data_IF_651630082835
#
_entry.id   IF_651630082835
#
_cell.length_a   1.000
_cell.length_b   1.000
_cell.length_c   1.000
_cell.angle_alpha   90.00
_cell.angle_beta   90.00
_cell.angle_gamma   90.00
#
_symmetry.space_group_name_H-M   'P 1'
#
loop_
_entity.id
_entity.type
_entity.pdbx_description
1 polymer ?
#
# COMPACT_ATOMS: atom_id res chain seq x y z
N UNK A 1 21.11 -9.84 16.68
CA UNK A 1 21.65 -9.11 15.50
C UNK A 1 20.95 -9.64 14.51
N UNK A 2 20.68 -10.61 13.78
CA UNK A 2 19.83 -11.48 12.97
C UNK A 2 18.04 -11.04 13.81
N UNK A 3 18.01 -11.52 14.74
CA UNK A 3 16.39 -11.38 14.92
C UNK A 3 16.32 -9.86 15.15
N UNK A 4 17.26 -8.80 15.62
CA UNK A 4 17.07 -6.91 14.91
C UNK A 4 16.61 -6.98 13.79
N UNK A 5 17.30 -7.29 13.39
CA UNK A 5 16.98 -7.32 11.49
C UNK A 5 15.46 -7.53 10.78
N UNK A 6 15.23 -8.94 11.30
CA UNK A 6 13.87 -9.33 11.27
C UNK A 6 12.44 -8.49 11.46
N UNK A 7 13.22 -8.19 13.12
CA UNK A 7 12.16 -7.32 13.60
C UNK A 7 12.27 -5.86 13.25
N UNK A 8 12.90 -5.37 12.42
CA UNK A 8 13.14 -4.03 11.72
C UNK A 8 12.46 -4.40 10.28
N UNK A 9 12.58 -5.30 9.78
CA UNK A 9 11.91 -5.52 8.82
C UNK A 9 10.37 -5.77 8.49
N UNK A 10 9.75 -6.54 9.90
CA UNK A 10 8.59 -6.50 10.30
C UNK A 10 8.37 -4.76 10.61
N UNK A 11 9.07 -4.48 11.63
CA UNK A 11 8.26 -2.78 11.99
C UNK A 11 8.26 -2.04 10.74
N UNK A 12 9.12 -1.97 9.75
CA UNK A 12 9.04 -1.10 8.84
C UNK A 12 8.03 -1.59 7.98
N UNK A 13 7.46 -2.77 7.82
CA UNK A 13 6.44 -3.19 6.55
C UNK A 13 5.12 -2.57 7.15
N UNK A 14 5.21 -2.45 8.21
CA UNK A 14 4.00 -2.30 9.48
C UNK A 14 3.46 -1.15 8.90
N UNK A 15 4.58 -0.06 9.06
CA UNK A 15 4.50 1.06 9.11
C UNK A 15 4.27 1.65 7.10
N UNK A 16 4.28 0.82 6.95
CA UNK A 16 3.86 0.78 5.28
C UNK A 16 4.81 0.88 4.20
N UNK A 17 6.22 0.92 5.05
CA UNK A 17 7.51 0.93 3.43
C UNK A 17 7.75 -0.48 3.42
N UNK A 18 7.91 -0.38 1.87
CA UNK A 18 8.97 -1.61 1.08
C UNK A 18 10.21 -1.74 1.97
N UNK A 19 10.66 -2.99 2.12
CA UNK A 19 12.02 -2.90 2.97
C UNK A 19 12.43 -4.17 2.11
N UNK A 20 14.11 -4.05 1.87
CA UNK A 20 14.55 -5.36 0.98
C UNK A 20 15.57 -5.80 2.00
N UNK A 21 15.88 -6.96 2.01
CA UNK A 21 16.45 -7.68 3.01
C UNK A 21 17.59 -8.48 2.37
N UNK A 22 18.92 -8.11 2.25
CA UNK A 22 19.58 -8.58 1.52
C UNK A 22 20.55 -10.01 2.60
N UNK A 23 20.74 -11.10 2.00
CA UNK A 23 21.96 -11.99 2.64
C UNK A 23 22.41 -12.01 1.28
N UNK A 24 23.66 -12.39 2.17
CA UNK A 24 25.58 -13.45 1.79
C UNK A 24 24.33 -14.77 1.38
N UNK A 25 24.44 -15.41 0.44
CA UNK A 25 24.62 -16.66 0.10
C UNK A 25 25.45 -17.34 0.36
N UNK A 26 26.80 -17.14 -0.14
CA UNK A 26 27.95 -17.71 -0.15
C UNK A 26 29.11 -16.68 -0.54
N UNK A 27 30.62 -16.96 0.06
CA UNK A 27 31.26 -16.42 -0.05
C UNK A 27 32.95 -17.16 0.06
N UNK A 28 34.11 -16.75 -0.81
CA UNK A 28 34.82 -17.20 -0.65
C UNK A 28 36.42 -16.67 -0.65
N UNK A 29 37.48 -16.75 -0.28
CA UNK A 29 39.00 -16.44 -0.64
C UNK A 29 38.55 -14.68 1.08
N UNK A 30 39.41 -13.94 0.71
CA UNK A 30 39.46 -12.70 1.69
C UNK A 30 38.15 -11.65 1.36
N UNK A 31 37.19 -12.30 1.00
CA UNK A 31 35.67 -11.25 1.26
C UNK A 31 35.73 -11.00 2.78
N UNK A 32 35.10 -9.44 2.91
CA UNK A 32 34.92 -9.12 3.79
C UNK A 32 33.35 -8.97 4.53
N UNK A 33 32.61 -9.98 3.94
CA UNK A 33 31.23 -10.06 4.09
C UNK A 33 31.27 -11.47 4.38
N UNK A 34 30.73 -12.16 4.97
CA UNK A 34 30.90 -14.23 5.07
C UNK A 34 29.52 -14.03 4.96
N UNK A 35 29.18 -15.74 4.32
CA UNK A 35 27.89 -16.16 4.25
C UNK A 35 26.66 -16.24 5.65
N UNK A 36 25.70 -16.12 5.37
CA UNK A 36 24.43 -15.18 6.75
C UNK A 36 24.84 -14.05 6.80
N UNK A 37 25.53 -13.22 6.39
CA UNK A 37 25.77 -11.83 6.53
C UNK A 37 24.28 -11.18 5.98
N UNK A 38 23.71 -10.25 6.50
CA UNK A 38 22.49 -9.75 6.66
C UNK A 38 22.23 -8.18 6.60
N UNK A 39 21.51 -8.02 5.91
CA UNK A 39 21.30 -6.23 5.74
C UNK A 39 20.07 -5.81 5.28
N UNK A 40 19.15 -4.88 6.36
CA UNK A 40 18.32 -4.55 5.61
C UNK A 40 17.97 -3.13 5.29
N UNK A 41 17.35 -2.94 4.15
CA UNK A 41 16.82 -1.20 4.01
C UNK A 41 15.84 -1.03 4.00
N UNK A 42 14.95 0.20 4.64
CA UNK A 42 13.66 0.31 4.06
C UNK A 42 13.67 1.81 3.22
N UNK A 43 12.60 1.74 2.66
CA UNK A 43 12.40 2.68 1.21
C UNK A 43 12.38 3.85 2.24
N UNK A 44 11.98 4.52 3.40
CA UNK A 44 12.62 5.75 3.93
C UNK A 44 14.08 5.88 4.21
N UNK A 45 15.16 5.04 3.40
CA UNK A 45 16.17 5.52 3.85
C UNK A 45 17.23 4.89 5.04
N UNK A 46 16.11 4.18 6.09
CA UNK A 46 16.80 3.41 7.44
C UNK A 46 17.61 1.97 7.06
N UNK A 47 18.46 1.74 7.58
CA UNK A 47 18.84 0.31 7.42
C UNK A 47 19.54 -0.25 8.87
N UNK A 48 19.80 -1.48 8.65
CA UNK A 48 19.89 -2.52 9.49
C UNK A 48 20.86 -3.49 9.44
N UNK A 49 22.16 -4.17 9.93
CA UNK A 49 22.69 -4.65 9.56
C UNK A 49 23.92 -4.65 8.32
N UNK A 50 24.14 -5.54 8.47
CA UNK A 50 26.04 -5.68 7.39
C UNK A 50 26.21 -6.56 6.47
N UNK A 51 26.88 -6.06 5.29
CA UNK A 51 27.16 -7.48 4.77
C UNK A 51 28.77 -7.76 4.22
N UNK A 52 29.44 -6.80 5.47
CA UNK A 52 31.12 -6.91 5.42
C UNK A 52 31.65 -5.34 5.41
N UNK A 53 31.17 -4.31 5.01
CA UNK A 53 31.27 -2.97 5.06
C UNK A 53 32.16 -2.65 3.55
N UNK A 54 32.59 -1.37 3.36
CA UNK A 54 33.24 -0.87 2.65
C UNK A 54 32.51 -1.13 0.93
N UNK A 55 33.30 -1.03 -0.19
CA UNK A 55 32.84 -0.76 -1.30
C UNK A 55 31.65 -1.64 -1.15
N UNK A 56 32.04 -3.09 -1.19
CA UNK A 56 30.92 -4.30 -1.11
C UNK A 56 29.17 -3.63 -0.47
N UNK A 57 29.44 -3.54 0.63
CA UNK A 57 28.28 -2.92 1.66
C UNK A 57 27.72 -1.75 0.83
N UNK A 58 28.38 -0.43 -0.34
CA UNK A 58 27.91 0.54 -0.55
C UNK A 58 27.27 0.28 -1.97
N UNK A 59 28.02 -1.01 -2.73
CA UNK A 59 27.86 -1.49 -3.81
C UNK A 59 25.94 -1.97 -3.27
N UNK A 60 26.19 -3.23 -2.61
CA UNK A 60 24.99 -3.71 -2.42
C UNK A 60 23.71 -2.65 -1.64
N UNK A 61 23.99 -1.64 -0.96
CA UNK A 61 22.89 -0.66 -0.68
C UNK A 61 22.30 0.03 -2.04
N UNK A 62 23.12 0.29 -2.42
CA UNK A 62 23.14 0.88 -4.06
C UNK A 62 21.37 0.02 -5.06
N UNK A 63 22.00 -1.65 -4.83
CA UNK A 63 21.01 -2.11 -5.80
C UNK A 63 19.83 -2.76 -4.78
N UNK A 64 19.95 -2.78 -3.97
CA UNK A 64 18.73 -3.04 -2.09
C UNK A 64 18.12 -1.42 -3.05
N UNK A 65 18.26 -0.74 -3.08
CA UNK A 65 17.83 0.32 -2.87
C UNK A 65 16.94 0.64 -4.70
N UNK A 66 17.77 0.07 -5.65
CA UNK A 66 16.86 0.03 -7.04
C UNK A 66 16.18 -1.30 -6.75
N UNK A 67 16.41 -1.95 -6.39
CA UNK A 67 15.39 -3.51 -5.80
C UNK A 67 14.05 -2.90 -5.62
N UNK A 68 14.07 -2.24 -4.47
CA UNK A 68 12.83 -1.62 -3.86
C UNK A 68 11.95 -0.49 -4.71
N UNK A 69 12.53 0.04 -6.01
CA UNK A 69 11.91 1.48 -6.64
C UNK A 69 11.55 0.38 -8.11
N UNK A 70 12.49 -0.65 -8.69
CA UNK A 70 12.28 -1.83 -9.36
C UNK A 70 11.27 -2.83 -8.93
N UNK A 71 10.75 -3.03 -8.07
CA UNK A 71 10.01 -4.02 -7.19
C UNK A 71 10.42 -5.51 -7.44
N UNK A 72 11.76 -5.81 -7.59
CA UNK A 72 12.28 -7.43 -7.88
C UNK A 72 12.93 -7.50 -7.20
N UNK A 73 13.01 -8.76 -6.42
CA UNK A 73 14.18 -10.10 -6.05
C UNK A 73 15.34 -10.05 -7.07
N UNK A 74 16.19 -9.57 -6.71
CA UNK A 74 17.60 -9.34 -7.32
C UNK A 74 18.77 -10.88 -6.39
N UNK A 75 19.19 -11.77 -7.51
CA UNK A 75 20.43 -12.40 -7.30
C UNK A 75 21.59 -11.71 -7.62
N UNK A 76 22.67 -11.84 -7.08
CA UNK A 76 23.88 -11.30 -7.55
C UNK A 76 24.90 -11.73 -7.23
N UNK A 77 25.95 -11.68 -7.85
CA UNK A 77 27.53 -12.20 -7.83
C UNK A 77 29.16 -11.43 -7.97
N UNK A 78 29.24 -11.41 -7.54
CA UNK A 78 30.78 -10.45 -7.13
C UNK A 78 31.95 -10.75 -7.29
N UNK A 79 32.71 -10.65 -7.87
CA UNK A 79 34.62 -10.48 -7.91
C UNK A 79 34.99 -9.62 -7.23
N UNK A 80 35.66 -9.75 -5.98
CA UNK A 80 36.14 -8.93 -5.29
C UNK A 80 37.67 -8.50 -5.41
N UNK A 81 38.35 -8.97 -6.58
CA UNK A 81 39.77 -8.93 -6.93
C UNK A 81 40.14 -7.43 -7.81
N UNK A 82 41.39 -7.16 -7.87
CA UNK A 82 41.68 -5.77 -7.82
C UNK A 82 41.08 -5.86 -9.78
N UNK A 83 41.34 -6.53 -10.51
CA UNK A 83 40.11 -6.63 -11.94
C UNK A 83 39.08 -6.73 -11.79
N UNK A 84 38.66 -7.18 -10.40
CA UNK A 84 37.30 -7.54 -10.54
C UNK A 84 36.04 -6.43 -10.84
N UNK A 85 35.11 -6.26 -10.18
CA UNK A 85 33.51 -5.70 -10.35
C UNK A 85 33.72 -4.55 -9.10
N UNK A 86 34.75 -4.41 -8.45
CA UNK A 86 34.30 -3.54 -6.98
C UNK A 86 35.95 -3.36 -6.59
N UNK A 87 37.08 -3.50 -7.94
CA UNK A 87 38.54 -2.61 -7.70
C UNK A 87 38.84 -2.99 -5.85
N UNK A 88 38.89 -4.61 -5.61
CA UNK A 88 39.06 -4.20 -4.08
C UNK A 88 40.91 -4.76 -4.02
N UNK A 89 41.19 -4.82 -3.41
CA UNK A 89 42.94 -5.41 -2.76
C UNK A 89 42.57 -6.92 -2.41
N UNK A 90 40.86 -7.22 -1.86
CA UNK A 90 40.59 -8.48 -0.85
C UNK A 90 40.22 -9.48 -2.45
N UNK A 91 40.71 -10.21 -2.42
CA UNK A 91 40.52 -11.15 -3.42
C UNK A 91 39.44 -12.21 -3.32
N UNK A 92 38.66 -12.68 -3.96
CA UNK A 92 37.35 -13.59 -3.39
C UNK A 92 36.06 -13.01 -4.22
N UNK A 93 35.39 -13.77 -3.65
CA UNK A 93 33.97 -13.69 -4.84
C UNK A 93 32.81 -13.52 -3.75
N UNK A 94 31.59 -12.90 -3.83
CA UNK A 94 30.36 -12.87 -3.27
C UNK A 94 29.06 -13.37 -3.84
N UNK A 95 28.13 -14.09 -3.47
CA UNK A 95 26.76 -14.48 -4.35
C UNK A 95 26.21 -13.69 -2.71
N UNK A 96 25.07 -13.16 -3.04
CA UNK A 96 23.85 -12.61 -2.38
C UNK A 96 22.52 -13.13 -2.89
N UNK A 97 21.45 -12.77 -2.14
CA UNK A 97 20.32 -12.56 -2.46
C UNK A 97 19.63 -11.49 -2.02
N UNK A 98 18.71 -10.64 -2.51
CA UNK A 98 17.91 -9.42 -1.54
C UNK A 98 16.40 -9.68 -2.38
N UNK A 99 15.72 -9.91 -0.85
CA UNK A 99 14.28 -10.35 -1.22
C UNK A 99 13.56 -8.91 -0.68
N UNK A 100 13.10 -8.88 -1.65
CA UNK A 100 11.38 -7.62 -1.27
C UNK A 100 10.25 -7.57 -0.28
N UNK A 101 10.30 -7.04 0.46
CA UNK A 101 9.02 -7.45 1.50
C UNK A 101 8.26 -5.66 1.12
N UNK A 102 7.10 -6.28 0.74
CA UNK A 102 5.82 -5.21 0.58
C UNK A 102 4.72 -5.16 1.88
N UNK A 103 4.48 -3.64 1.79
CA UNK A 103 3.48 -3.63 3.16
C UNK A 103 2.19 -4.13 2.68
N UNK A 104 1.33 -4.51 3.83
CA UNK A 104 -0.18 -4.88 3.02
C UNK A 104 -1.29 -3.52 3.05
N UNK A 105 -1.84 -3.50 1.75
CA UNK A 105 -2.47 -2.57 1.40
C UNK A 105 -3.41 -2.59 2.77
N UNK A 106 -4.18 -1.57 3.60
CA UNK A 106 -5.22 -1.70 4.34
C UNK A 106 -6.37 -0.94 3.83
N UNK A 107 -7.83 -1.38 4.07
CA UNK A 107 -8.69 -1.03 3.58
C UNK A 107 -9.82 -0.20 4.63
N UNK A 108 -9.70 0.63 4.69
CA UNK A 108 -10.94 1.21 6.07
C UNK A 108 -12.50 1.94 5.18
N UNK A 109 -12.91 1.11 5.64
CA UNK A 109 -14.43 1.04 5.47
C UNK A 109 -15.05 1.28 6.51
N UNK A 110 -15.73 3.01 6.14
CA UNK A 110 -16.58 3.39 6.96
C UNK A 110 -18.00 3.47 6.96
N UNK A 111 -18.58 2.93 7.75
CA UNK A 111 -20.05 2.22 7.39
C UNK A 111 -20.48 0.52 6.89
N UNK A 112 -20.94 -0.34 8.08
CA UNK A 112 -20.69 -1.83 8.51
C UNK A 112 -22.15 -1.93 7.46
N UNK A 113 -22.65 -1.40 6.58
CA UNK A 113 -23.83 -1.44 5.77
C UNK A 113 -23.71 -2.39 4.57
N UNK A 114 -24.68 -2.61 3.93
CA UNK A 114 -24.95 -3.91 3.05
C UNK A 114 -23.70 -3.19 1.81
N UNK A 115 -23.58 -2.24 1.21
CA UNK A 115 -22.48 -2.08 0.78
C UNK A 115 -21.12 -2.33 1.11
N UNK A 116 -20.65 -1.59 2.57
CA UNK A 116 -19.49 -1.85 2.93
C UNK A 116 -19.50 -3.97 3.71
N UNK A 117 -20.06 -4.35 3.89
CA UNK A 117 -20.28 -5.89 3.92
C UNK A 117 -19.80 -5.82 2.44
N UNK A 118 -20.13 -6.13 1.20
CA UNK A 118 -20.30 -6.26 0.05
C UNK A 118 -18.58 -5.87 -0.42
N UNK A 119 -18.02 -4.78 0.23
CA UNK A 119 -17.07 -3.93 -0.56
C UNK A 119 -15.67 -5.44 0.34
N UNK A 120 -16.34 -5.73 2.16
CA UNK A 120 -15.31 -6.07 2.74
C UNK A 120 -15.38 -7.87 1.96
N UNK A 121 -16.36 -8.14 1.59
CA UNK A 121 -16.28 -9.89 1.58
C UNK A 121 -15.36 -9.94 0.16
N UNK A 122 -15.49 -9.02 -0.92
CA UNK A 122 -14.81 -8.59 -2.20
C UNK A 122 -13.32 -8.72 -1.96
N UNK A 123 -12.89 -7.71 -0.93
CA UNK A 123 -11.39 -7.11 -0.50
C UNK A 123 -10.93 -7.79 0.12
N UNK A 124 -11.18 -8.96 1.23
CA UNK A 124 -10.61 -10.12 2.06
C UNK A 124 -9.96 -10.93 0.88
N UNK A 125 -10.39 -11.57 0.10
CA UNK A 125 -10.01 -12.16 -1.63
C UNK A 125 -9.01 -11.76 -1.70
N UNK A 126 -8.80 -10.13 -1.98
CA UNK A 126 -7.34 -9.17 -2.20
C UNK A 126 -6.02 -8.73 -1.62
N UNK A 127 -6.28 -10.08 -0.73
CA UNK A 127 -5.08 -9.88 0.42
C UNK A 127 -5.49 -8.49 1.22
N UNK A 128 -6.32 -7.85 1.51
CA UNK A 128 -6.63 -6.29 2.28
C UNK A 128 -5.93 -6.76 3.82
N UNK A 129 -5.40 -6.08 4.51
CA UNK A 129 -5.98 -5.67 5.92
C UNK A 129 -7.35 -4.70 6.46
N UNK A 130 -8.25 -5.23 6.78
CA UNK A 130 -9.70 -4.55 6.28
C UNK A 130 -9.44 -3.95 7.97
N UNK A 131 -10.22 -2.59 8.13
CA UNK A 131 -11.12 -2.08 9.28
C UNK A 131 -12.07 -1.61 8.98
N UNK A 132 -13.04 -2.15 9.86
CA UNK A 132 -14.60 -1.72 9.28
C UNK A 132 -14.91 -1.03 10.85
N UNK A 133 -15.35 0.22 10.63
CA UNK A 133 -15.99 1.38 11.23
C UNK A 133 -17.58 1.82 11.41
N UNK A 134 -18.36 1.15 12.37
CA UNK A 134 -19.70 1.89 12.17
C UNK A 134 -20.28 2.48 13.85
N UNK A 135 -21.41 3.26 13.61
CA UNK A 135 -21.85 3.59 15.63
C UNK A 135 -22.59 2.54 15.34
N UNK A 136 -23.10 1.67 14.64
CA UNK A 136 -23.95 0.62 15.26
C UNK A 136 -22.77 -1.04 15.45
N UNK A 137 -23.16 -1.66 16.48
CA UNK A 137 -22.32 -2.66 16.78
C UNK A 137 -23.59 -4.00 16.54
N UNK A 138 -24.17 -3.89 16.14
CA UNK A 138 -25.26 -5.14 15.18
C UNK A 138 -24.95 -4.67 13.68
N UNK A 139 -24.34 -4.05 13.12
CA UNK A 139 -23.55 -4.37 11.53
C UNK A 139 -22.30 -4.22 11.77
N UNK A 140 -21.54 -3.87 12.73
CA UNK A 140 -20.10 -3.87 12.98
C UNK A 140 -19.77 -5.03 13.81
N UNK A 141 -19.82 -6.23 13.68
CA UNK A 141 -19.49 -7.58 14.40
C UNK A 141 -18.54 -8.33 13.48
N UNK A 142 -18.10 -9.34 14.51
CA UNK A 142 -17.29 -10.47 13.84
C UNK A 142 -18.01 -11.25 13.31
N UNK A 143 -19.36 -11.63 13.11
CA UNK A 143 -20.74 -12.45 12.62
C UNK A 143 -20.36 -12.08 11.02
N UNK A 144 -20.56 -10.36 10.69
CA UNK A 144 -20.80 -9.76 9.48
C UNK A 144 -19.41 -9.93 9.04
N UNK A 145 -18.06 -9.40 10.10
CA UNK A 145 -16.39 -9.41 9.12
C UNK A 145 -15.68 -10.17 10.07
N UNK A 146 -15.91 -11.27 10.04
CA UNK A 146 -14.61 -12.03 10.59
C UNK A 146 -13.13 -12.13 11.09
N UNK A 147 -12.68 -11.55 9.69
CA UNK A 147 -10.96 -11.41 9.59
C UNK A 147 -11.06 -9.93 9.49
N UNK A 148 -11.87 -8.87 9.87
CA UNK A 148 -11.78 -7.73 10.22
C UNK A 148 -10.97 -6.98 11.26
N UNK A 149 -10.43 -6.04 11.68
CA UNK A 149 -10.55 -4.99 12.59
C UNK A 149 -11.39 -4.19 12.76
N UNK A 150 -12.82 -4.37 13.75
CA UNK A 150 -13.74 -3.94 13.94
C UNK A 150 -13.61 -2.80 14.82
N UNK A 151 -13.92 -1.57 14.42
CA UNK A 151 -14.11 -0.35 15.48
C UNK A 151 -15.46 0.37 15.25
N UNK A 152 -16.25 0.23 16.83
CA UNK A 152 -17.43 0.90 17.14
C UNK A 152 -17.50 1.81 17.99
N UNK A 153 -18.04 3.23 17.57
CA UNK A 153 -18.47 4.31 18.32
C UNK A 153 -19.08 5.35 17.65
N UNK A 154 -18.92 6.59 18.20
CA UNK A 154 -19.27 7.55 17.61
C UNK A 154 -18.39 8.19 16.14
N UNK A 155 -18.82 8.31 15.12
CA UNK A 155 -17.71 8.83 13.99
C UNK A 155 -16.86 9.54 14.56
N UNK A 156 -17.65 10.55 15.43
CA UNK A 156 -16.45 12.28 15.43
C UNK A 156 -15.17 11.69 16.34
N UNK A 157 -15.95 10.71 16.66
CA UNK A 157 -14.11 10.02 17.90
C UNK A 157 -13.54 8.59 17.28
N UNK A 158 -13.76 8.01 16.76
CA UNK A 158 -13.68 6.48 16.18
C UNK A 158 -12.78 7.03 14.63
N UNK A 159 -13.11 7.72 14.27
CA UNK A 159 -12.84 8.72 12.65
C UNK A 159 -11.67 9.33 13.17
N UNK A 160 -11.76 10.18 14.63
CA UNK A 160 -9.99 11.14 14.39
C UNK A 160 -8.86 10.23 15.18
N UNK A 161 -9.61 8.69 15.80
CA UNK A 161 -8.44 7.56 16.23
C UNK A 161 -7.73 6.71 15.25
N UNK A 162 -8.67 6.92 13.86
CA UNK A 162 -8.32 5.92 12.95
C UNK A 162 -6.79 6.38 12.62
N UNK A 163 -6.03 5.15 12.71
CA UNK A 163 -4.43 5.13 12.04
C UNK A 163 -4.33 4.70 10.69
N UNK A 164 -3.92 6.34 9.41
CA UNK A 164 -3.67 5.87 8.23
C UNK A 164 -2.22 5.93 7.73
N UNK A 165 -2.14 5.15 6.42
CA UNK A 165 -0.72 5.84 5.91
C UNK A 165 -0.72 5.57 4.62
N UNK A 166 0.26 5.91 3.92
CA UNK A 166 0.16 5.55 2.65
C UNK A 166 0.22 4.48 1.60
N UNK A 167 -0.44 3.33 2.77
CA UNK A 167 -1.12 2.11 2.12
C UNK A 167 -2.27 2.22 2.30
N UNK A 168 -3.44 2.93 2.63
CA UNK A 168 -4.07 2.99 2.84
C UNK A 168 -5.14 3.52 2.00
N UNK A 169 -6.17 2.35 1.89
CA UNK A 169 -7.35 3.04 1.23
C UNK A 169 -8.76 3.17 1.90
N UNK A 170 -9.27 4.29 2.04
CA UNK A 170 -10.83 4.55 2.40
C UNK A 170 -12.04 4.70 1.77
N UNK A 171 -12.69 3.61 1.82
CA UNK A 171 -13.88 3.52 1.44
C UNK A 171 -15.35 4.41 2.51
N UNK A 172 -15.95 5.30 2.09
CA UNK A 172 -17.23 6.12 2.89
C UNK A 172 -18.16 5.28 2.22
N UNK A 173 -18.96 4.71 3.22
CA UNK A 173 -20.12 4.14 2.78
C UNK A 173 -21.54 3.54 4.09
N UNK A 174 -21.47 5.43 4.41
CA UNK A 174 -22.40 5.36 5.79
C UNK A 174 -23.94 5.37 5.42
N UNK A 175 -24.94 5.23 6.21
CA UNK A 175 -26.22 5.13 6.07
C UNK A 175 -26.64 6.80 5.48
N UNK A 176 -25.84 7.70 5.94
CA UNK A 176 -26.85 8.99 5.37
C UNK A 176 -25.62 9.88 5.48
N UNK A 177 -26.23 11.51 4.35
CA UNK A 177 -25.29 12.56 4.47
C UNK A 177 -24.58 13.06 5.39
N UNK A 178 -25.34 13.09 6.82
CA UNK A 178 -24.43 13.79 8.00
C UNK A 178 -23.20 12.75 8.27
N UNK A 179 -23.25 11.60 8.38
CA UNK A 179 -21.99 10.71 8.77
C UNK A 179 -21.28 10.80 7.32
N UNK A 180 -21.44 10.94 6.51
CA UNK A 180 -20.68 10.91 5.08
C UNK A 180 -19.77 12.25 5.04
N UNK A 181 -20.08 13.28 5.70
CA UNK A 181 -20.05 14.95 5.45
C UNK A 181 -18.65 14.65 7.27
N UNK A 182 -19.07 14.03 8.16
CA UNK A 182 -17.95 14.45 9.32
C UNK A 182 -17.11 12.93 8.69
N UNK A 183 -17.50 12.10 7.85
CA UNK A 183 -16.12 10.89 7.51
C UNK A 183 -15.25 11.92 6.73
N UNK A 184 -15.92 12.48 5.98
CA UNK A 184 -14.92 13.08 4.38
C UNK A 184 -14.03 14.20 5.69
N UNK A 185 -14.75 15.04 6.13
CA UNK A 185 -14.19 15.98 6.82
C UNK A 185 -12.75 15.77 7.98
N UNK A 186 -13.17 14.61 8.44
CA UNK A 186 -12.05 13.53 9.93
C UNK A 186 -10.67 13.12 8.93
N UNK A 187 -11.27 12.48 7.23
CA UNK A 187 -10.38 11.82 6.58
C UNK A 187 -9.84 12.01 5.45
N UNK A 188 -10.10 13.49 5.05
CA UNK A 188 -9.93 13.67 3.58
C UNK A 188 -8.30 14.30 3.67
N UNK A 189 -7.49 14.67 4.94
CA UNK A 189 -6.55 15.50 5.18
C UNK A 189 -5.77 14.48 5.94
N UNK A 190 -6.26 13.30 6.17
CA UNK A 190 -5.25 12.10 6.42
C UNK A 190 -4.50 11.47 5.43
N UNK A 191 -3.21 10.69 5.72
CA UNK A 191 -2.46 10.08 4.78
C UNK A 191 -3.40 8.83 4.22
N UNK A 192 -3.03 8.89 2.75
CA UNK A 192 -4.32 7.74 2.20
C UNK A 192 -3.35 7.71 0.56
N UNK A 193 -3.69 6.65 -0.51
CA UNK A 193 -3.24 6.23 -1.67
C UNK A 193 -4.60 6.65 -2.38
N UNK A 194 -5.54 6.86 -1.16
CA UNK A 194 -7.26 6.81 -2.26
C UNK A 194 -8.05 6.75 -0.95
N UNK A 195 -8.89 7.82 -1.36
CA UNK A 195 -10.44 7.82 -0.31
C UNK A 195 -11.76 8.24 -1.01
N UNK A 196 -12.79 7.63 -1.08
CA UNK A 196 -13.93 7.02 -2.33
C UNK A 196 -15.38 7.27 -1.10
N UNK A 197 -16.29 8.29 -1.72
CA UNK A 197 -17.48 8.42 -1.06
C UNK A 197 -18.45 8.25 -2.03
N UNK A 198 -19.40 7.09 -1.22
CA UNK A 198 -20.72 6.63 -2.16
C UNK A 198 -22.10 7.56 -1.86
N UNK A 199 -22.39 7.91 -3.37
CA UNK A 199 -23.66 9.05 -3.18
C UNK A 199 -24.14 9.08 -4.89
N UNK A 200 -25.42 9.39 -4.64
CA UNK A 200 -25.93 10.36 -6.19
C UNK A 200 -25.20 11.30 -6.87
N UNK A 201 -25.03 11.73 -7.74
CA UNK A 201 -24.13 13.01 -8.46
C UNK A 201 -24.92 14.16 -7.39
N UNK A 202 -26.30 14.11 -7.19
CA UNK A 202 -26.92 15.25 -6.50
C UNK A 202 -26.36 15.26 -5.06
N UNK A 203 -26.28 13.75 -4.27
CA UNK A 203 -25.91 14.31 -2.94
C UNK A 203 -24.53 14.12 -2.54
N UNK A 204 -23.76 13.59 -3.49
CA UNK A 204 -21.92 14.05 -3.60
C UNK A 204 -21.70 15.28 -4.00
N UNK A 205 -22.85 16.37 -5.09
CA UNK A 205 -22.66 17.34 -5.13
C UNK A 205 -23.13 18.23 -3.99
N UNK A 206 -24.15 18.13 -2.98
CA UNK A 206 -24.13 18.82 -2.07
C UNK A 206 -23.35 19.33 -0.79
N UNK A 207 -22.76 17.54 -0.89
CA UNK A 207 -22.15 17.25 0.60
C UNK A 207 -20.22 18.02 0.12
N UNK A 208 -19.74 18.12 -1.15
CA UNK A 208 -18.78 18.79 -1.53
C UNK A 208 -19.44 20.27 -1.40
N UNK A 209 -20.28 20.94 -1.64
CA UNK A 209 -20.58 22.64 -1.77
C UNK A 209 -20.70 22.66 -0.05
N UNK A 210 -21.06 21.57 0.81
CA UNK A 210 -20.49 21.99 2.23
C UNK A 210 -19.44 22.12 2.49
N UNK A 211 -18.99 20.81 2.51
CA UNK A 211 -17.40 20.81 3.20
C UNK A 211 -16.39 21.85 2.55
N UNK A 212 -16.76 22.16 1.15
CA UNK A 212 -15.81 23.66 0.43
C UNK A 212 -15.91 25.02 1.25
N UNK A 213 -16.63 25.31 2.02
CA UNK A 213 -17.26 26.49 2.80
C UNK A 213 -15.88 26.43 3.66
N UNK A 214 -15.71 25.69 4.57
CA UNK A 214 -14.28 25.68 5.04
C UNK A 214 -13.20 25.18 3.84
N UNK A 215 -12.60 26.60 4.57
CA UNK A 215 -10.88 26.70 3.60
C UNK A 215 -9.71 25.71 3.99
N UNK A 216 -9.55 24.95 4.99
CA UNK A 216 -8.88 23.78 5.20
C UNK A 216 -9.38 22.67 3.89
N UNK A 217 -10.47 22.41 3.39
CA UNK A 217 -10.67 21.15 3.31
C UNK A 217 -10.17 21.41 1.74
N UNK A 218 -10.37 22.91 1.36
CA UNK A 218 -10.20 23.35 -0.19
C UNK A 218 -9.09 22.50 -1.16
N UNK A 219 -7.83 22.20 -0.85
CA UNK A 219 -7.36 21.50 -1.52
C UNK A 219 -7.59 20.44 -1.66
N UNK A 220 -7.37 19.79 -0.34
CA UNK A 220 -7.71 17.88 0.01
C UNK A 220 -9.42 17.38 -0.50
N UNK A 221 -10.26 18.30 -1.13
CA UNK A 221 -11.57 17.87 -1.19
C UNK A 221 -11.20 17.04 -2.81
N UNK A 222 -10.00 17.29 -3.24
CA UNK A 222 -9.89 17.39 -5.00
C UNK A 222 -9.67 15.73 -5.22
N UNK A 223 -8.97 15.02 -4.10
CA UNK A 223 -8.41 13.95 -4.06
C UNK A 223 -9.47 13.14 -3.40
N UNK A 224 -10.47 13.50 -3.04
CA UNK A 224 -11.78 12.44 -2.78
C UNK A 224 -12.68 11.84 -4.21
N UNK A 225 -12.52 10.63 -4.72
CA UNK A 225 -13.46 10.06 -5.68
C UNK A 225 -14.66 10.14 -5.22
N UNK A 226 -15.39 10.99 -5.53
CA UNK A 226 -17.06 10.91 -5.63
C UNK A 226 -17.87 11.45 -6.23
N UNK A 227 -19.06 10.64 -6.84
CA UNK A 227 -19.01 9.06 -6.68
C UNK A 227 -18.02 8.08 -6.43
N UNK A 228 -17.93 7.36 -5.42
CA UNK A 228 -17.07 6.16 -5.62
C UNK A 228 -17.15 4.94 -6.45
N UNK A 229 -16.15 4.72 -7.46
CA UNK A 229 -16.13 3.20 -8.07
C UNK A 229 -16.60 3.78 -9.52
N UNK A 230 -16.03 2.40 -10.34
CA UNK A 230 -16.31 2.46 -11.88
C UNK A 230 -17.66 2.56 -11.89
N UNK A 231 -18.19 3.15 -13.03
CA UNK A 231 -19.77 3.23 -13.82
C UNK A 231 -19.61 1.91 -14.56
N UNK A 232 -19.75 0.88 -13.63
CA UNK A 232 -20.38 -0.42 -14.56
C UNK A 232 -21.84 -0.65 -14.76
N UNK A 233 -22.67 0.19 -15.29
CA UNK A 233 -24.27 0.47 -15.53
C UNK A 233 -25.14 -0.33 -14.41
N UNK A 234 -24.59 -0.31 -13.34
CA UNK A 234 -25.36 -1.09 -12.38
C UNK A 234 -26.01 -0.75 -10.83
N UNK A 235 -26.58 -1.21 -10.55
CA UNK A 235 -27.14 -0.45 -9.30
C UNK A 235 -26.69 -1.98 -8.08
N UNK A 236 -26.87 -3.18 -8.72
CA UNK A 236 -26.72 -4.01 -7.60
C UNK A 236 -25.30 -3.98 -6.73
N UNK A 237 -25.63 -4.19 -5.14
CA UNK A 237 -24.69 -3.88 -4.39
C UNK A 237 -23.44 -4.58 -4.65
N UNK A 238 -23.22 -5.72 -5.29
CA UNK A 238 -22.07 -6.56 -4.98
C UNK A 238 -21.51 -6.01 -6.55
N UNK A 239 -22.03 -5.54 -7.35
CA UNK A 239 -21.32 -4.88 -8.82
C UNK A 239 -20.40 -3.36 -8.37
N UNK A 240 -21.43 -2.87 -7.37
CA UNK A 240 -20.73 -1.38 -6.83
C UNK A 240 -19.54 -2.08 -6.14
N UNK A 241 -19.40 -2.78 -5.65
CA UNK A 241 -18.68 -3.33 -4.20
C UNK A 241 -17.35 -3.82 -5.49
N UNK A 242 -17.53 -4.45 -6.53
CA UNK A 242 -16.71 -4.64 -7.36
C UNK A 242 -16.31 -3.34 -8.17
N UNK A 243 -17.03 -2.45 -8.66
CA UNK A 243 -16.67 -1.18 -9.20
C UNK A 243 -15.55 -0.21 -8.36
N UNK A 244 -15.54 -0.17 -7.32
CA UNK A 244 -15.25 0.23 -5.98
C UNK A 244 -13.64 0.23 -5.75
N UNK A 245 -13.71 -1.53 -5.87
CA UNK A 245 -12.30 -1.78 -5.16
C UNK A 245 -11.43 -1.84 -6.82
N UNK A 246 -12.00 -2.13 -7.85
CA UNK A 246 -11.38 -1.88 -9.26
C UNK A 246 -10.81 -0.23 -9.60
N UNK A 247 -11.62 0.58 -8.92
CA UNK A 247 -11.20 1.98 -8.98
C UNK A 247 -9.77 2.42 -7.86
N UNK A 248 -10.41 1.45 -6.97
CA UNK A 248 -8.75 1.40 -5.87
C UNK A 248 -7.65 0.92 -6.32
N UNK A 249 -7.50 -0.13 -6.95
CA UNK A 249 -6.39 -0.80 -7.78
C UNK A 249 -6.29 -0.05 -9.26
N UNK A 250 -7.25 0.26 -9.90
CA UNK A 250 -6.84 1.84 -11.18
C UNK A 250 -5.78 2.65 -10.31
N UNK A 251 -6.02 3.47 -9.09
CA UNK A 251 -5.46 4.42 -8.60
C UNK A 251 -4.21 4.42 -8.53
N UNK A 252 -4.21 2.71 -7.35
CA UNK A 252 -2.92 2.59 -6.45
C UNK A 252 -1.85 2.12 -7.67
N UNK A 253 -2.37 1.69 -8.52
CA UNK A 253 -1.13 1.42 -9.91
C UNK A 253 -0.87 2.24 -11.02
N UNK A 254 -1.96 3.77 -11.08
CA UNK A 254 -1.62 5.01 -11.38
C UNK A 254 -2.43 4.41 -12.91
N UNK A 255 -3.30 4.07 -13.09
CA UNK A 255 -3.50 3.41 -14.52
C UNK A 255 -4.88 4.15 -14.61
N UNK A 256 -5.55 4.30 -16.06
CA UNK A 256 -7.26 4.60 -16.19
C UNK A 256 -8.04 3.45 -16.40
N UNK A 257 -9.04 3.57 -16.47
CA UNK A 257 -10.27 2.45 -17.16
C UNK A 257 -9.89 2.22 -18.77
N UNK A 258 -9.63 0.65 -18.92
CA UNK A 258 -8.97 0.40 -20.37
C UNK A 258 -9.91 -0.74 -20.41
N UNK A 259 -9.92 -0.97 -21.46
CA UNK A 259 -10.02 -2.56 -22.07
C UNK A 259 -8.37 -3.70 -22.32
N UNK A 260 -8.26 -4.38 -21.56
CA UNK A 260 -7.15 -4.81 -22.28
C UNK A 260 -6.92 -5.18 -23.98
N UNK A 261 -7.89 -5.42 -24.52
CA UNK A 261 -7.95 -5.56 -26.23
C UNK A 261 -7.65 -4.23 -26.70
N UNK A 262 -8.24 -3.21 -26.13
CA UNK A 262 -8.05 -1.63 -26.72
C UNK A 262 -6.38 -1.62 -26.71
N UNK A 263 -5.84 -1.68 -25.60
CA UNK A 263 -4.44 -1.38 -25.18
C UNK A 263 -3.43 -2.38 -26.21
N UNK A 264 -4.12 -3.69 -26.09
CA UNK A 264 -3.11 -4.72 -27.23
C UNK A 264 -3.20 -3.90 -28.63
N UNK A 265 -4.45 -3.35 -29.63
CA UNK A 265 -4.66 -2.62 -30.49
C UNK A 265 -3.80 -1.76 -30.92
N UNK A 266 -3.89 -0.62 -30.03
CA UNK A 266 -2.90 0.09 -29.83
C UNK A 266 -1.64 -0.18 -29.98
N UNK A 267 -0.88 -1.01 -29.33
CA UNK A 267 0.15 -1.85 -29.55
C UNK A 267 0.61 -2.07 -30.74
N UNK A 268 -0.08 -2.95 -31.47
CA UNK A 268 0.12 -3.68 -32.58
C UNK A 268 0.20 -1.81 -33.53
N UNK A 269 -0.86 -1.09 -33.48
CA UNK A 269 -0.55 0.24 -34.15
C UNK A 269 0.36 0.54 -34.64
N UNK A 270 0.97 0.90 -33.19
CA UNK A 270 2.42 1.38 -32.95
C UNK A 270 3.48 0.65 -33.88
N UNK A 271 3.52 -0.65 -33.95
CA UNK A 271 4.90 -1.63 -34.55
C UNK A 271 4.90 -1.86 -35.88
N UNK A 272 3.38 -1.37 -36.40
CA UNK A 272 3.22 -1.28 -38.13
C UNK A 272 3.86 0.12 -38.65
#
# INVERSE_FOLDING_TARGET
MERDILKFVNDEVERGYKVSLTILTDSDGSSPGKAGAMMAISENGKSIGTVGGGSLENKIMIEAKKAIIDEKDVEFEYNLGANGDLGMLCGGNVRGYTKIFYPQNKLIIVGAGHVGKAVYETAVTLDFDVIVLDDRSEYANYDNFPNAKIIVGDYEKILEEVETDKTTAIVIVTRGHAYDKVAVEKLVNKESFYIGMIGSKNKVFKTLQEIKKDAKYKDSIDKLYAPIGLDMGSNKVKEIALGILCEIFLVKNGKKPAFMRDLFQEKIKKNI
#
